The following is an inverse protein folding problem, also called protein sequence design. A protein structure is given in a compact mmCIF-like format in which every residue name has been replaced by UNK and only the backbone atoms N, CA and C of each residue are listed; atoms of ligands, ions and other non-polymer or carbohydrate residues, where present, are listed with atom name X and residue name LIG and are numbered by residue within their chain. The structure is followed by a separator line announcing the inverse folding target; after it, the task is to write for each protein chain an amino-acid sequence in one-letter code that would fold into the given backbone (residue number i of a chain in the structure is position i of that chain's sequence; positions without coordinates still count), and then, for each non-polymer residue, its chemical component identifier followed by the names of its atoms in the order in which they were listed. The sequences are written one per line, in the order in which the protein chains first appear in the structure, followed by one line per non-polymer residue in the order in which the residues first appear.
data_IF_258169647849
#
_entry.id   IF_258169647849
#
_cell.length_a   1.000
_cell.length_b   1.000
_cell.length_c   1.000
_cell.angle_alpha   90.00
_cell.angle_beta   90.00
_cell.angle_gamma   90.00
#
_symmetry.space_group_name_H-M   'P 1'
#
loop_
_entity.id
_entity.type
_entity.pdbx_description
1 polymer ?
#
# COMPACT_ATOMS: atom_id res chain seq x y z
N UNK A 1 37.20 -14.97 -38.58
CA UNK A 1 37.61 -15.99 -37.85
C UNK A 1 38.95 -16.20 -37.66
N UNK A 2 39.97 -15.23 -37.99
CA UNK A 2 41.40 -14.85 -37.67
C UNK A 2 41.73 -14.21 -35.94
N UNK A 3 40.78 -13.64 -35.49
CA UNK A 3 40.84 -13.13 -34.37
C UNK A 3 40.45 -14.14 -33.62
N UNK A 4 39.34 -14.88 -33.78
CA UNK A 4 38.64 -15.94 -32.63
C UNK A 4 39.58 -16.94 -32.06
N UNK A 5 40.48 -17.29 -33.30
CA UNK A 5 41.81 -18.16 -33.23
C UNK A 5 42.93 -17.68 -32.25
N UNK A 6 43.07 -16.63 -32.37
CA UNK A 6 44.32 -15.95 -31.92
C UNK A 6 43.94 -15.57 -30.21
N UNK A 7 42.62 -15.39 -29.91
CA UNK A 7 42.21 -15.29 -28.42
C UNK A 7 42.18 -16.44 -27.67
N UNK A 8 41.40 -17.88 -28.73
CA UNK A 8 41.83 -19.23 -27.94
C UNK A 8 42.66 -19.57 -27.87
N UNK A 9 44.21 -19.20 -28.67
CA UNK A 9 45.41 -19.59 -28.20
C UNK A 9 45.78 -18.97 -26.88
N UNK A 10 45.67 -18.06 -26.94
CA UNK A 10 45.95 -17.25 -25.84
C UNK A 10 45.65 -17.58 -24.36
N UNK A 11 44.09 -17.98 -24.20
CA UNK A 11 43.45 -18.31 -23.24
C UNK A 11 44.08 -19.98 -23.08
N UNK A 12 44.12 -20.76 -24.00
CA UNK A 12 45.17 -22.46 -23.79
C UNK A 12 46.24 -21.82 -23.55
N UNK A 13 47.14 -20.95 -23.72
CA UNK A 13 48.50 -20.80 -22.87
C UNK A 13 47.96 -20.13 -21.89
N UNK A 14 47.04 -19.37 -21.54
CA UNK A 14 47.06 -18.90 -20.02
C UNK A 14 46.80 -19.97 -19.18
N UNK A 15 45.87 -20.81 -19.43
CA UNK A 15 45.38 -22.27 -18.74
C UNK A 15 46.64 -22.83 -18.18
N UNK A 16 47.37 -23.33 -19.10
CA UNK A 16 48.63 -24.29 -18.96
C UNK A 16 50.32 -23.36 -18.56
N UNK A 17 49.88 -22.15 -17.98
CA UNK A 17 51.13 -21.36 -17.10
C UNK A 17 51.88 -22.40 -15.89
N UNK A 18 52.55 -22.64 -15.75
CA UNK A 18 53.21 -22.63 -14.30
C UNK A 18 54.36 -21.93 -14.08
N UNK A 19 54.17 -21.33 -13.32
CA UNK A 19 55.58 -20.48 -12.12
C UNK A 19 55.72 -21.06 -11.10
N UNK A 20 57.09 -21.66 -11.46
CA UNK A 20 58.12 -22.48 -10.72
C UNK A 20 59.81 -21.35 -9.83
N UNK A 21 59.54 -20.86 -11.39
CA UNK A 21 60.68 -19.94 -10.89
C UNK A 21 60.55 -18.67 -11.35
N UNK A 22 61.93 -17.26 -11.27
CA UNK A 22 61.38 -16.30 -11.42
C UNK A 22 61.65 -15.99 -12.77
N UNK A 23 62.19 -16.35 -13.59
CA UNK A 23 62.14 -15.97 -14.80
C UNK A 23 60.98 -16.64 -15.16
N UNK A 24 60.37 -17.25 -15.69
CA UNK A 24 58.77 -17.70 -15.59
C UNK A 24 57.95 -16.69 -14.97
N UNK A 25 57.66 -16.14 -13.96
CA UNK A 25 57.25 -15.12 -13.22
C UNK A 25 57.37 -13.74 -14.26
N UNK A 26 58.35 -13.60 -14.66
CA UNK A 26 58.67 -12.61 -15.55
C UNK A 26 57.55 -12.53 -17.11
N UNK A 27 58.38 -13.78 -17.72
CA UNK A 27 57.88 -14.35 -18.75
C UNK A 27 56.49 -14.50 -18.72
N UNK A 28 55.76 -15.08 -17.68
CA UNK A 28 54.12 -14.29 -17.65
C UNK A 28 53.52 -12.92 -17.38
N UNK A 29 54.30 -12.00 -16.81
CA UNK A 29 53.91 -10.68 -16.73
C UNK A 29 54.28 -10.70 -18.02
N UNK A 30 55.23 -10.55 -18.72
CA UNK A 30 55.54 -10.35 -20.43
C UNK A 30 53.92 -10.40 -21.08
N UNK A 31 53.47 -12.04 -20.95
CA UNK A 31 52.76 -12.27 -21.54
C UNK A 31 51.55 -12.02 -21.15
N UNK A 32 51.05 -11.70 -19.58
CA UNK A 32 49.55 -11.01 -19.42
C UNK A 32 49.82 -9.45 -20.00
N UNK A 33 50.86 -8.45 -20.52
CA UNK A 33 50.76 -7.63 -21.21
C UNK A 33 50.19 -7.62 -22.62
N UNK A 34 50.56 -8.97 -23.50
CA UNK A 34 49.95 -9.36 -24.40
C UNK A 34 48.47 -8.92 -24.12
N UNK A 35 47.74 -10.11 -23.34
CA UNK A 35 46.57 -10.47 -23.00
C UNK A 35 46.15 -8.66 -23.14
N UNK A 36 46.51 -8.02 -22.49
CA UNK A 36 45.74 -7.15 -21.45
C UNK A 36 45.83 -5.86 -22.82
N UNK A 37 46.59 -6.00 -23.87
CA UNK A 37 46.35 -5.93 -24.97
C UNK A 37 45.80 -5.81 -26.32
N UNK A 38 45.57 -7.26 -26.30
CA UNK A 38 44.45 -7.73 -27.00
C UNK A 38 42.94 -7.40 -26.36
N UNK A 39 42.61 -7.12 -24.88
CA UNK A 39 41.37 -6.55 -24.48
C UNK A 39 41.21 -5.18 -24.83
N UNK A 40 42.26 -4.62 -24.56
CA UNK A 40 41.99 -3.57 -24.90
C UNK A 40 41.85 -2.77 -26.38
N UNK A 41 42.03 -3.55 -27.08
CA UNK A 41 41.40 -3.98 -29.13
C UNK A 41 39.91 -4.20 -29.10
N UNK A 42 39.66 -5.16 -28.33
CA UNK A 42 38.13 -5.44 -28.06
C UNK A 42 37.70 -4.45 -27.68
N UNK A 43 37.68 -4.52 -26.55
CA UNK A 43 37.21 -2.41 -25.74
C UNK A 43 37.25 -1.60 -26.75
N UNK A 44 38.27 -0.86 -27.44
CA UNK A 44 38.14 -0.02 -28.79
C UNK A 44 37.27 -0.36 -29.62
N UNK A 45 36.83 -1.66 -30.01
CA UNK A 45 36.64 -1.83 -31.05
C UNK A 45 34.63 -1.97 -30.72
N UNK A 46 34.85 -2.27 -29.56
CA UNK A 46 33.12 -2.28 -28.84
C UNK A 46 32.22 -1.61 -28.26
N UNK A 47 33.11 -1.09 -27.19
CA UNK A 47 32.58 -0.17 -26.03
C UNK A 47 32.05 1.21 -26.97
N UNK A 48 32.74 1.74 -28.25
CA UNK A 48 31.66 2.79 -29.32
C UNK A 48 30.26 2.28 -29.25
N UNK A 49 30.09 0.91 -29.99
CA UNK A 49 29.17 0.50 -30.68
C UNK A 49 28.35 0.24 -28.93
N UNK A 50 28.57 -0.10 -28.00
CA UNK A 50 27.51 -0.35 -26.63
C UNK A 50 27.05 0.88 -26.26
N UNK A 51 28.36 1.74 -26.48
CA UNK A 51 27.80 3.42 -25.98
C UNK A 51 26.91 4.08 -26.72
N UNK A 52 26.82 3.98 -27.89
CA UNK A 52 25.81 4.24 -28.89
C UNK A 52 24.86 3.33 -28.72
N UNK A 53 24.36 2.18 -28.48
CA UNK A 53 23.41 1.36 -28.14
C UNK A 53 22.70 1.97 -26.86
N UNK A 54 23.41 2.37 -25.96
CA UNK A 54 23.01 2.91 -24.68
C UNK A 54 22.56 4.30 -24.48
N UNK A 55 22.96 4.65 -25.26
CA UNK A 55 22.74 6.40 -25.81
C UNK A 55 21.83 6.35 -26.39
N UNK A 56 21.32 5.78 -27.33
CA UNK A 56 20.17 5.37 -28.28
C UNK A 56 19.15 5.18 -27.14
N UNK A 57 19.19 4.28 -26.57
CA UNK A 57 18.14 3.43 -25.42
C UNK A 57 17.81 4.57 -24.42
N UNK A 58 18.48 4.99 -23.42
CA UNK A 58 18.45 6.42 -23.21
C UNK A 58 17.55 7.51 -23.80
N UNK A 59 17.78 8.04 -25.21
CA UNK A 59 17.17 9.07 -25.79
C UNK A 59 15.81 8.49 -25.68
N UNK A 60 15.58 6.69 -26.57
CA UNK A 60 14.70 6.88 -26.80
C UNK A 60 13.51 6.67 -25.23
N UNK A 61 14.22 5.97 -24.31
CA UNK A 61 13.30 6.30 -22.70
C UNK A 61 12.81 7.57 -22.49
N UNK A 62 14.02 8.52 -22.69
CA UNK A 62 13.71 9.69 -22.66
C UNK A 62 12.14 10.46 -23.23
N UNK A 63 12.37 10.33 -24.84
CA UNK A 63 11.43 10.82 -25.43
C UNK A 63 10.25 9.84 -25.34
N UNK A 64 9.96 8.87 -24.65
CA UNK A 64 8.73 8.33 -24.37
C UNK A 64 8.16 8.73 -22.87
N UNK A 65 9.13 9.04 -22.42
CA UNK A 65 8.99 9.60 -21.23
C UNK A 65 8.27 11.19 -20.98
N UNK A 66 8.60 11.64 -21.99
CA UNK A 66 8.29 13.22 -22.30
C UNK A 66 7.15 13.06 -22.21
N UNK A 67 6.03 12.36 -23.59
CA UNK A 67 5.09 12.04 -23.42
C UNK A 67 4.32 11.23 -22.62
N UNK A 68 4.79 10.03 -22.07
CA UNK A 68 3.70 9.45 -21.65
C UNK A 68 3.70 9.99 -20.36
N UNK A 69 4.46 10.69 -19.35
CA UNK A 69 4.74 11.41 -18.74
C UNK A 69 3.41 12.05 -18.17
N UNK A 70 3.35 13.28 -18.64
CA UNK A 70 2.19 13.88 -18.69
C UNK A 70 1.07 13.12 -18.99
N UNK A 71 0.38 12.31 -19.56
CA UNK A 71 -0.53 11.53 -19.65
C UNK A 71 -0.67 10.12 -18.54
N UNK A 72 0.42 10.17 -18.10
CA UNK A 72 0.44 9.41 -16.07
C UNK A 72 -0.04 10.24 -15.50
N UNK A 73 0.49 11.90 -15.46
CA UNK A 73 -0.20 12.38 -14.26
C UNK A 73 -1.64 12.68 -14.76
N UNK A 74 -1.85 12.97 -15.77
CA UNK A 74 -3.37 13.06 -15.95
C UNK A 74 -4.27 12.26 -15.38
N UNK A 75 -3.76 11.09 -15.98
CA UNK A 75 -4.64 9.94 -15.76
C UNK A 75 -4.48 10.03 -13.98
N UNK A 76 -3.44 9.87 -13.44
CA UNK A 76 -3.51 10.38 -11.54
C UNK A 76 -4.44 11.20 -11.29
N UNK A 77 -4.64 12.04 -12.22
CA UNK A 77 -5.44 13.57 -12.02
C UNK A 77 -7.13 13.38 -11.59
N UNK A 78 -6.88 12.68 -13.05
CA UNK A 78 -8.71 12.05 -13.39
C UNK A 78 -9.04 11.29 -12.08
N UNK A 79 -8.16 9.59 -11.89
CA UNK A 79 -8.57 9.17 -10.57
C UNK A 79 -8.68 9.65 -9.42
N UNK A 80 -7.57 10.83 -8.90
CA UNK A 80 -7.81 11.62 -7.51
C UNK A 80 -9.82 12.30 -7.49
N UNK A 81 -9.87 12.67 -8.71
CA UNK A 81 -11.23 13.49 -8.91
C UNK A 81 -12.35 12.67 -8.62
N UNK A 82 -12.11 11.32 -9.27
CA UNK A 82 -13.46 10.46 -9.33
C UNK A 82 -13.67 9.82 -7.92
N UNK A 83 -11.98 9.39 -7.21
CA UNK A 83 -12.46 9.02 -6.12
C UNK A 83 -12.64 9.99 -4.92
N UNK A 84 -12.64 11.47 -5.15
CA UNK A 84 -12.89 12.38 -4.08
C UNK A 84 -15.06 12.51 -4.82
N UNK A 85 -15.16 12.48 -5.85
CA UNK A 85 -16.37 12.46 -6.04
C UNK A 85 -17.03 11.57 -5.71
N UNK A 86 -16.36 10.21 -6.06
CA UNK A 86 -17.27 8.85 -5.32
C UNK A 86 -17.65 8.82 -3.70
N UNK A 87 -16.51 9.45 -2.84
CA UNK A 87 -16.19 9.30 -1.13
C UNK A 87 -17.54 10.47 -0.89
N UNK A 88 -17.75 11.86 -1.71
CA UNK A 88 -18.49 12.68 -1.42
C UNK A 88 -20.23 12.01 -1.86
N UNK A 89 -20.21 11.21 -2.52
CA UNK A 89 -21.67 10.39 -3.15
C UNK A 89 -21.89 9.73 -2.24
N UNK A 90 -20.55 9.06 -1.38
CA UNK A 90 -21.36 8.16 -0.68
C UNK A 90 -21.71 8.81 0.81
N UNK A 91 -20.66 9.65 1.05
CA UNK A 91 -20.90 10.45 2.40
C UNK A 91 -22.28 11.35 2.38
N UNK A 92 -22.72 12.06 1.17
CA UNK A 92 -24.16 12.21 0.76
C UNK A 92 -25.20 11.54 1.19
N UNK A 93 -25.29 10.14 0.41
CA UNK A 93 -26.18 9.02 0.81
C UNK A 93 -26.27 8.48 1.91
N UNK A 94 -24.48 8.64 2.68
CA UNK A 94 -25.35 7.84 4.34
C UNK A 94 -25.76 9.04 5.52
N UNK A 95 -25.08 10.83 5.18
CA UNK A 95 -25.64 11.57 5.78
C UNK A 95 -27.29 11.79 5.61
N UNK A 96 -27.72 11.21 4.18
CA UNK A 96 -29.46 11.77 3.93
C UNK A 96 -30.15 10.00 4.98
N UNK A 97 -29.48 9.14 4.70
CA UNK A 97 -29.81 7.79 5.36
C UNK A 97 -30.32 8.23 6.90
N UNK A 98 -29.25 8.55 7.42
CA UNK A 98 -28.67 8.72 9.08
C UNK A 98 -30.39 10.09 9.14
N UNK A 99 -30.25 10.72 8.33
CA UNK A 99 -31.39 12.02 7.98
C UNK A 99 -32.85 11.83 8.62
N UNK A 100 -33.08 10.37 7.33
CA UNK A 100 -34.21 9.41 7.70
C UNK A 100 -34.33 8.85 8.26
N UNK A 101 -33.36 8.21 9.00
CA UNK A 101 -33.73 7.49 10.00
C UNK A 101 -33.79 8.01 11.43
N UNK A 102 -32.82 9.17 11.55
CA UNK A 102 -33.80 10.09 12.66
C UNK A 102 -35.01 10.63 13.10
N UNK A 103 -35.62 11.10 11.55
CA UNK A 103 -36.81 11.24 11.30
C UNK A 103 -37.73 10.47 11.80
N UNK A 104 -38.05 8.57 11.21
CA UNK A 104 -38.80 8.36 11.17
C UNK A 104 -38.62 7.59 13.16
N UNK A 105 -37.06 7.88 13.42
CA UNK A 105 -37.15 7.18 15.30
C UNK A 105 -38.03 8.29 15.95
N UNK A 106 -37.96 9.23 15.52
CA UNK A 106 -39.11 10.69 16.27
C UNK A 106 -39.85 10.52 15.99
N UNK A 107 -40.45 10.26 14.87
CA UNK A 107 -42.22 10.11 14.62
C UNK A 107 -42.64 8.91 15.53
N UNK A 108 -41.85 7.73 15.41
CA UNK A 108 -42.16 6.50 16.09
C UNK A 108 -42.12 7.01 17.89
N UNK A 109 -41.43 7.58 18.37
CA UNK A 109 -40.94 8.16 19.55
C UNK A 109 -42.33 9.00 20.15
N UNK A 110 -42.65 9.48 19.08
CA UNK A 110 -43.63 11.13 19.18
C UNK A 110 -44.93 10.10 18.82
N UNK A 111 -45.34 9.15 18.30
CA UNK A 111 -46.25 8.12 18.33
C UNK A 111 -46.26 7.16 19.66
N UNK A 112 -45.47 6.79 20.08
CA UNK A 112 -45.00 6.24 21.63
C UNK A 112 -45.66 6.58 22.28
N UNK A 113 -44.94 7.91 22.72
CA UNK A 113 -45.48 9.08 23.54
C UNK A 113 -46.80 9.36 23.54
N UNK A 114 -47.14 9.84 22.53
CA UNK A 114 -48.76 10.03 22.35
C UNK A 114 -50.01 8.83 22.94
N UNK A 115 -49.44 7.82 22.67
CA UNK A 115 -50.13 6.72 22.60
C UNK A 115 -49.98 6.74 24.27
N UNK A 116 -48.81 6.50 24.57
CA UNK A 116 -48.75 6.51 26.57
C UNK A 116 -49.48 7.75 27.30
N UNK A 117 -50.00 8.84 26.67
CA UNK A 117 -50.28 9.52 27.17
C UNK A 117 -52.01 9.25 27.04
N UNK A 118 -52.63 9.02 26.21
CA UNK A 118 -53.74 8.54 25.76
C UNK A 118 -53.95 7.30 27.28
N UNK A 119 -53.08 6.44 26.98
CA UNK A 119 -53.06 5.29 28.02
C UNK A 119 -53.10 6.05 29.74
N UNK A 120 -52.49 6.86 30.25
CA UNK A 120 -52.57 7.70 31.29
C UNK A 120 -53.86 8.29 31.74
N UNK A 121 -54.18 8.97 30.92
CA UNK A 121 -55.88 9.45 30.67
C UNK A 121 -56.86 8.71 30.55
N UNK A 122 -57.06 7.85 30.20
CA UNK A 122 -57.88 6.52 30.59
C UNK A 122 -57.68 6.25 31.61
N UNK A 123 -56.57 5.69 31.97
CA UNK A 123 -56.23 5.43 33.77
C UNK A 123 -57.07 6.24 34.51
N UNK A 124 -56.91 7.68 34.78
CA UNK A 124 -56.72 8.57 35.49
C UNK A 124 -58.42 8.80 35.55
N UNK A 125 -59.34 8.58 34.25
CA UNK A 125 -60.38 8.70 33.82
C UNK A 125 -61.14 7.53 34.96
N UNK A 126 -60.27 6.36 34.78
CA UNK A 126 -61.18 5.22 35.52
C UNK A 126 -61.21 5.27 36.89
N UNK A 127 -59.98 6.00 37.81
CA UNK A 127 -59.85 6.25 38.92
C UNK A 127 -61.63 7.32 38.98
N UNK A 128 -61.33 8.57 38.79
CA UNK A 128 -62.36 9.24 38.97
C UNK A 128 -63.65 8.49 39.27
N UNK A 129 -64.04 7.74 37.93
CA UNK A 129 -65.00 7.63 37.89
C UNK A 129 -65.57 6.18 39.45
N UNK A 130 -64.10 5.44 39.29
CA UNK A 130 -64.83 4.87 40.81
C UNK A 130 -64.74 5.61 42.11
N UNK A 131 -64.52 7.02 42.31
CA UNK A 131 -64.55 7.76 43.54
C UNK A 131 -66.09 8.42 43.39
N UNK A 132 -66.29 8.35 42.27
CA UNK A 132 -67.97 8.66 41.70
C UNK A 132 -68.73 7.71 42.26
N UNK A 133 -68.19 6.20 42.42
CA UNK A 133 -69.15 5.21 42.58
C UNK A 133 -70.16 4.37 41.48
N UNK A 134 -69.36 4.80 40.19
CA UNK A 134 -69.70 4.10 38.92
C UNK A 134 -68.96 3.15 38.53
N UNK A 135 -69.22 2.07 39.46
CA UNK A 135 -67.96 0.70 38.99
C UNK A 135 -67.83 0.16 37.81
N UNK A 136 -69.14 0.19 36.73
CA UNK A 136 -69.25 0.28 35.29
C UNK A 136 -68.43 1.19 34.53
N UNK A 137 -68.71 1.87 35.10
CA UNK A 137 -67.96 3.40 33.93
C UNK A 137 -66.06 3.35 34.37
N UNK A 138 -66.06 2.74 35.89
CA UNK A 138 -64.58 2.82 35.92
C UNK A 138 -63.96 0.96 35.42
N UNK A 139 -64.82 0.55 35.09
CA UNK A 139 -64.16 -0.90 34.38
C UNK A 139 -63.87 -0.62 32.91
N UNK A 140 -64.85 -0.07 32.16
CA UNK A 140 -65.34 0.40 31.01
C UNK A 140 -63.91 1.03 30.63
N UNK A 141 -63.60 2.25 31.35
CA UNK A 141 -62.29 3.09 31.47
C UNK A 141 -60.64 2.22 31.32
N UNK A 142 -60.82 1.64 32.08
CA UNK A 142 -59.82 0.37 32.36
C UNK A 142 -59.37 -0.72 31.38
N UNK A 143 -60.02 -0.99 30.90
CA UNK A 143 -60.59 -1.76 29.94
C UNK A 143 -60.08 -0.96 28.59
N UNK A 144 -60.25 0.40 28.14
CA UNK A 144 -60.10 0.96 27.27
C UNK A 144 -58.15 1.34 27.28
N UNK A 145 -57.70 1.66 28.73
CA UNK A 145 -56.49 1.89 28.96
C UNK A 145 -55.45 0.95 29.08
N UNK A 146 -56.03 -0.42 28.77
CA UNK A 146 -55.20 -2.09 28.95
C UNK A 146 -55.29 -2.01 27.05
N UNK A 147 -56.31 -2.09 26.81
CA UNK A 147 -55.77 -1.45 24.93
C UNK A 147 -55.12 -0.70 24.30
N UNK A 148 -55.31 0.65 24.89
CA UNK A 148 -54.25 1.36 24.92
C UNK A 148 -52.69 1.51 24.85
N UNK A 149 -52.58 0.61 26.09
CA UNK A 149 -51.65 -0.25 26.56
C UNK A 149 -50.71 -1.76 25.67
N UNK A 150 -51.70 -2.00 25.13
CA UNK A 150 -51.14 -3.05 23.91
C UNK A 150 -50.48 -2.11 22.61
N UNK A 151 -51.91 -1.57 22.04
CA UNK A 151 -51.66 -0.82 21.00
C UNK A 151 -50.13 0.36 21.19
N UNK A 152 -49.71 0.93 22.29
CA UNK A 152 -48.96 1.20 22.44
C UNK A 152 -47.22 0.63 22.52
N UNK A 153 -46.98 -0.86 22.55
CA UNK A 153 -45.97 -1.75 22.70
C UNK A 153 -46.05 -2.23 21.47
N UNK A 154 -46.92 -2.29 20.50
CA UNK A 154 -46.90 -2.83 19.22
C UNK A 154 -46.50 -1.68 18.15
N UNK A 155 -45.98 -0.42 18.15
CA UNK A 155 -45.99 0.51 17.29
C UNK A 155 -44.76 -0.15 16.21
N UNK A 156 -45.20 -0.26 14.86
CA UNK A 156 -44.75 -0.38 14.09
C UNK A 156 -43.48 0.48 13.50
N UNK A 157 -42.43 0.23 13.59
CA UNK A 157 -41.38 0.77 13.51
C UNK A 157 -41.66 1.48 11.85
N UNK A 158 -41.19 2.40 11.15
CA UNK A 158 -41.94 2.84 9.75
C UNK A 158 -40.52 2.27 9.06
N UNK A 159 -40.64 1.49 8.07
CA UNK A 159 -39.66 1.32 7.18
C UNK A 159 -39.16 2.49 6.84
N UNK A 160 -37.64 2.67 7.07
CA UNK A 160 -36.84 3.57 6.53
C UNK A 160 -35.92 3.12 4.49
N UNK A 161 -36.84 3.91 3.60
CA UNK A 161 -35.87 3.91 2.63
C UNK A 161 -34.66 3.35 2.75
N UNK A 162 -33.87 2.50 2.07
CA UNK A 162 -32.34 2.47 2.09
C UNK A 162 -32.04 3.20 0.41
N UNK A 163 -31.00 4.14 1.04
CA UNK A 163 -30.36 5.49 -0.24
C UNK A 163 -29.74 4.35 -0.54
N UNK A 164 -29.19 4.14 -1.95
CA UNK A 164 -28.78 3.29 -2.88
C UNK A 164 -27.02 3.92 -2.88
N UNK A 165 -25.78 3.21 -2.75
CA UNK A 165 -25.24 3.65 -2.48
C UNK A 165 -24.22 3.76 -4.05
N UNK A 166 -23.52 4.94 -4.66
CA UNK A 166 -23.30 5.32 -5.76
C UNK A 166 -22.23 3.87 -6.18
N UNK A 167 -22.19 3.30 -7.45
CA UNK A 167 -22.09 2.04 -8.14
C UNK A 167 -20.85 2.83 -9.26
N UNK A 168 -19.32 1.92 -8.75
CA UNK A 168 -18.33 2.40 -9.47
C UNK A 168 -18.85 2.33 -11.36
N UNK A 169 -18.36 2.75 -12.25
CA UNK A 169 -18.75 2.68 -13.74
C UNK A 169 -18.03 1.67 -14.13
N UNK A 170 -18.41 1.10 -15.59
CA UNK A 170 -18.36 -0.63 -15.51
C UNK A 170 -16.91 -0.04 -16.58
N UNK A 171 -15.70 -1.07 -15.97
CA UNK A 171 -14.33 -0.95 -16.12
C UNK A 171 -13.44 -0.39 -15.37
N UNK A 172 -14.09 0.04 -14.17
CA UNK A 172 -13.36 0.95 -13.08
C UNK A 172 -13.07 0.04 -11.65
N UNK A 173 -12.52 -0.93 -10.94
CA UNK A 173 -12.32 -1.07 -10.30
C UNK A 173 -11.25 -0.48 -8.90
N UNK A 174 -11.70 -0.51 -7.93
CA UNK A 174 -11.48 0.05 -6.60
C UNK A 174 -10.47 -0.97 -5.50
N UNK A 175 -8.82 -1.11 -5.20
CA UNK A 175 -8.37 -1.51 -4.36
C UNK A 175 -8.09 -1.01 -3.07
N UNK A 176 -7.79 -1.58 -2.66
CA UNK A 176 -6.96 -0.61 -1.15
C UNK A 176 -5.25 -1.13 -0.95
N UNK A 177 -4.26 -0.05 -1.25
CA UNK A 177 -3.19 -0.44 -0.71
C UNK A 177 -2.77 -0.04 0.36
N UNK A 178 -1.99 -0.97 1.44
CA UNK A 178 -1.62 -1.01 2.20
C UNK A 178 -0.33 -0.58 2.79
N UNK A 179 0.19 0.44 2.93
CA UNK A 179 1.57 1.09 3.61
C UNK A 179 1.68 1.13 4.55
N UNK A 180 2.92 0.81 4.97
CA UNK A 180 3.75 0.97 6.54
C UNK A 180 4.50 2.33 6.80
N UNK A 181 4.15 3.21 7.59
CA UNK A 181 4.98 4.28 7.61
C UNK A 181 5.86 4.05 8.91
N UNK A 182 7.03 4.51 8.82
CA UNK A 182 8.14 4.14 10.23
C UNK A 182 7.76 5.26 11.17
N UNK A 183 6.93 5.50 12.41
CA UNK A 183 6.80 6.58 13.33
C UNK A 183 8.39 6.95 14.12
N UNK A 184 8.57 5.55 14.58
CA UNK A 184 10.17 5.51 15.39
C UNK A 184 10.91 4.06 15.08
N UNK A 185 11.72 4.33 14.61
CA UNK A 185 13.19 3.11 13.99
C UNK A 185 13.25 2.22 15.24
N UNK A 186 13.23 3.04 16.29
CA UNK A 186 13.71 2.18 17.59
C UNK A 186 12.75 0.97 18.35
N UNK A 187 11.74 1.45 18.31
CA UNK A 187 10.01 0.15 18.43
C UNK A 187 10.20 -0.75 17.01
N UNK A 188 10.91 -0.51 16.43
CA UNK A 188 10.31 -1.46 15.04
C UNK A 188 11.18 -3.02 15.75
N UNK A 189 10.69 -4.18 15.65
CA UNK A 189 11.20 -5.05 15.68
C UNK A 189 12.33 -5.69 14.68
N UNK A 190 13.75 -6.07 15.23
CA UNK A 190 14.84 -6.67 14.94
C UNK A 190 14.66 -7.16 13.47
N UNK A 191 13.68 -8.24 13.31
CA UNK A 191 13.22 -9.13 12.21
C UNK A 191 12.75 -8.61 11.01
N UNK A 192 12.09 -7.03 11.04
CA UNK A 192 11.84 -5.86 9.87
C UNK A 192 13.22 -5.31 10.25
N UNK A 193 14.40 -5.15 10.50
CA UNK A 193 15.50 -4.25 10.41
C UNK A 193 16.42 -4.80 9.27
N UNK A 194 16.63 -4.13 7.82
CA UNK A 194 17.89 -4.95 7.36
C UNK A 194 19.50 -4.14 7.36
N UNK A 195 20.23 -5.28 7.51
CA UNK A 195 21.62 -4.61 7.48
C UNK A 195 22.05 -3.85 6.56
N UNK A 196 22.33 -2.59 6.63
CA UNK A 196 23.81 -1.98 5.33
C UNK A 196 25.13 -2.25 4.98
N UNK A 197 24.85 -3.61 3.99
CA UNK A 197 26.20 -4.59 3.73
C UNK A 197 26.93 -3.20 2.88
N UNK A 198 26.68 -2.28 2.29
CA UNK A 198 27.08 -1.21 1.18
C UNK A 198 28.01 -0.20 2.40
N UNK A 199 27.59 -0.08 3.64
CA UNK A 199 28.08 0.76 4.58
C UNK A 199 29.36 -0.01 4.98
N UNK A 200 29.16 -1.06 5.57
CA UNK A 200 30.19 -2.49 5.85
C UNK A 200 31.00 -1.93 5.24
N UNK A 201 31.08 -2.45 4.05
CA UNK A 201 32.33 -2.69 2.92
C UNK A 201 33.28 -1.49 3.19
N UNK A 202 32.57 0.17 3.05
CA UNK A 202 33.05 1.30 3.12
C UNK A 202 33.98 1.29 4.48
N UNK A 203 33.59 0.96 5.50
CA UNK A 203 34.60 0.93 6.43
C UNK A 203 35.26 -0.23 6.46
N UNK A 204 35.01 -1.48 5.75
CA UNK A 204 36.22 -2.45 5.57
C UNK A 204 37.41 -2.12 4.83
N UNK A 205 36.91 -1.40 3.59
CA UNK A 205 38.03 -0.53 2.82
C UNK A 205 38.96 0.50 3.59
N UNK A 206 38.14 1.25 4.11
CA UNK A 206 38.73 2.35 4.94
C UNK A 206 39.92 2.11 5.98
N UNK A 207 39.47 0.98 6.59
CA UNK A 207 39.65 0.62 7.80
C UNK A 207 41.04 -0.82 7.50
N UNK A 208 40.51 -1.24 6.19
CA UNK A 208 41.49 -2.41 6.30
C UNK A 208 41.05 -3.71 6.83
N UNK A 209 40.05 -3.74 8.02
CA UNK A 209 39.28 -4.25 9.00
C UNK A 209 40.07 -4.40 9.91
N UNK A 210 40.64 -3.12 10.68
CA UNK A 210 41.68 -2.81 12.14
C UNK A 210 39.87 -2.50 13.16
N UNK A 211 39.12 -1.58 12.72
CA UNK A 211 37.96 -1.47 13.30
C UNK A 211 37.10 -2.99 13.70
N UNK A 212 36.92 -3.07 15.23
CA UNK A 212 35.70 -3.91 15.36
C UNK A 212 34.30 -3.60 15.74
N UNK A 213 33.31 -4.38 14.75
CA UNK A 213 31.70 -4.14 15.02
C UNK A 213 31.27 -5.40 15.61
N UNK A 214 30.88 -5.42 16.83
CA UNK A 214 29.63 -6.72 17.05
C UNK A 214 29.05 -7.36 16.28
N UNK A 215 29.44 -8.75 15.70
CA UNK A 215 28.39 -9.37 14.63
C UNK A 215 29.16 -9.81 13.44
N UNK A 216 30.30 -8.38 12.97
CA UNK A 216 30.63 -8.19 11.78
C UNK A 216 31.94 -9.16 11.76
N UNK A 217 32.60 -9.33 10.96
CA UNK A 217 33.59 -9.95 10.36
C UNK A 217 34.08 -9.37 8.79
N UNK A 218 35.24 -8.73 8.87
CA UNK A 218 36.31 -8.51 7.70
C UNK A 218 36.99 -9.20 7.19
N UNK A 219 36.72 -9.72 5.99
CA UNK A 219 38.22 -10.19 5.11
C UNK A 219 38.39 -9.80 4.15
N UNK A 220 39.72 -10.03 3.93
CA UNK A 220 40.53 -9.46 2.74
C UNK A 220 41.32 -10.82 1.69
N UNK A 221 41.04 -10.11 0.36
CA UNK A 221 41.68 -11.49 -0.70
C UNK A 221 42.79 -10.23 -1.50
N UNK A 222 43.74 -10.93 -1.29
CA UNK A 222 44.95 -10.27 -3.20
C UNK A 222 44.60 -10.74 -3.71
N UNK A 223 44.23 -9.33 -4.62
CA UNK A 223 44.11 -9.47 -6.27
C UNK A 223 45.09 -8.79 -6.79
N UNK A 224 45.67 -9.71 -7.86
CA UNK A 224 47.05 -9.26 -8.74
C UNK A 224 46.25 -7.86 -9.60
N UNK A 225 46.44 -6.85 -9.59
CA UNK A 225 46.51 -5.96 -10.68
C UNK A 225 47.53 -5.32 -11.84
N UNK A 226 46.99 -5.51 -13.02
CA UNK A 226 48.02 -5.48 -14.00
C UNK A 226 47.99 -4.27 -14.54
N UNK A 227 48.79 -3.21 -15.72
CA UNK A 227 48.07 -2.09 -15.81
C UNK A 227 48.16 -2.38 -17.55
#
# INVERSE_FOLDING_TARGET
MEQVNEVRDLVVRAEGLMITTQGQYEGANDFLKVVKGIQKQVKESFDPIIQKANDAHKEAIAKRDEHLQPLKDAEATIKRIMIAYDTEQRKKAEELQLKLEREAQRKADEEKARKEEQERQWREKAKQLEAEGNPEGARKALEKADQRALESQTVEMAIVPVIAQPQAPKGASYREQWSAEVVDISLVPREYMVVNQQALDKIAMATKGTIQIPGVKFVSKTIMSSR
#
